data_IF_314135405143
#
_entry.id   IF_314135405143
#
_cell.length_a   1.000
_cell.length_b   1.000
_cell.length_c   1.000
_cell.angle_alpha   90.00
_cell.angle_beta   90.00
_cell.angle_gamma   90.00
#
_symmetry.space_group_name_H-M   'P 1'
#
loop_
_entity.id
_entity.type
_entity.pdbx_description
1 polymer ?
#
# COMPACT_ATOMS: atom_id res chain seq x y z
N UNK A 1 22.79 -8.25 -54.82
CA UNK A 1 22.13 -8.47 -53.89
C UNK A 1 22.90 -7.55 -52.79
N UNK A 2 23.63 -6.26 -52.68
CA UNK A 2 24.42 -5.70 -51.51
C UNK A 2 23.75 -5.33 -50.51
N UNK A 3 24.25 -6.10 -49.43
CA UNK A 3 23.78 -5.62 -47.80
C UNK A 3 24.53 -4.18 -47.26
N UNK A 4 23.76 -3.37 -47.08
CA UNK A 4 23.27 -1.94 -46.49
C UNK A 4 23.82 -2.89 -44.71
N UNK A 5 25.09 -2.74 -44.48
CA UNK A 5 25.02 -2.40 -43.36
C UNK A 5 25.48 -1.40 -42.93
N UNK A 6 23.78 -0.50 -41.86
CA UNK A 6 24.00 0.63 -41.78
C UNK A 6 24.69 0.96 -40.38
N UNK A 7 25.26 1.67 -40.82
CA UNK A 7 26.92 2.14 -39.83
C UNK A 7 26.05 2.37 -38.37
N UNK A 8 25.93 2.25 -37.30
CA UNK A 8 25.61 2.50 -36.23
C UNK A 8 26.15 4.06 -35.82
N UNK A 9 25.52 5.00 -35.54
CA UNK A 9 26.07 6.35 -34.99
C UNK A 9 26.95 6.83 -34.35
N UNK A 10 28.28 6.47 -34.09
CA UNK A 10 29.18 6.77 -33.32
C UNK A 10 28.61 7.05 -31.59
N UNK A 11 27.83 8.08 -31.70
CA UNK A 11 27.08 9.02 -30.55
C UNK A 11 26.42 7.45 -29.58
N UNK A 12 25.93 6.94 -30.49
CA UNK A 12 24.90 5.81 -29.81
C UNK A 12 25.80 4.57 -29.13
N UNK A 13 26.04 4.23 -28.29
CA UNK A 13 26.22 3.05 -27.70
C UNK A 13 25.68 1.97 -27.33
N UNK A 14 25.45 0.66 -27.81
CA UNK A 14 24.44 -0.49 -27.41
C UNK A 14 24.31 -0.61 -25.99
N UNK A 15 23.45 -0.12 -25.34
CA UNK A 15 22.53 -0.30 -23.97
C UNK A 15 23.10 -2.16 -23.65
N UNK A 16 24.03 -2.44 -23.17
CA UNK A 16 24.02 -3.44 -22.20
C UNK A 16 22.73 -3.37 -21.41
N UNK A 17 21.88 -4.57 -21.43
CA UNK A 17 21.05 -4.62 -20.17
C UNK A 17 21.78 -5.25 -19.27
N UNK A 18 21.68 -4.53 -18.28
CA UNK A 18 22.07 -5.00 -17.01
C UNK A 18 21.07 -5.55 -15.95
N UNK A 19 20.49 -6.77 -16.47
CA UNK A 19 19.55 -7.68 -15.87
C UNK A 19 19.81 -8.29 -14.59
N UNK A 20 19.93 -7.50 -13.45
CA UNK A 20 19.87 -8.06 -12.41
C UNK A 20 18.90 -8.75 -12.25
N UNK A 21 19.65 -10.53 -12.25
CA UNK A 21 18.68 -11.35 -11.91
C UNK A 21 19.03 -12.28 -10.30
N UNK A 22 18.20 -11.97 -9.11
CA UNK A 22 18.05 -12.41 -8.67
C UNK A 22 16.74 -13.50 -7.84
N UNK A 23 16.96 -14.08 -7.05
CA UNK A 23 16.31 -15.10 -6.42
C UNK A 23 15.31 -13.79 -5.21
N UNK A 24 13.61 -14.23 -5.49
CA UNK A 24 12.93 -13.10 -5.15
C UNK A 24 12.62 -13.99 -3.35
N UNK A 25 12.43 -13.43 -2.36
CA UNK A 25 11.83 -13.85 -0.89
C UNK A 25 10.78 -12.94 -0.85
N UNK A 26 9.99 -13.45 -0.21
CA UNK A 26 8.60 -12.86 0.46
C UNK A 26 8.85 -13.54 2.14
N UNK A 27 9.27 -11.98 2.88
CA UNK A 27 8.80 -12.24 4.42
C UNK A 27 7.74 -11.66 5.04
N UNK A 28 7.09 -12.36 5.31
CA UNK A 28 5.97 -11.84 6.21
C UNK A 28 6.56 -11.70 7.77
N UNK A 29 5.92 -10.72 8.34
CA UNK A 29 6.45 -10.04 9.81
C UNK A 29 4.71 -9.86 10.30
N UNK A 30 4.85 -10.31 11.34
CA UNK A 30 3.42 -10.01 12.17
C UNK A 30 3.89 -9.63 13.29
N UNK A 31 2.86 -8.14 13.73
CA UNK A 31 3.13 -6.71 14.58
C UNK A 31 2.72 -7.73 15.57
N UNK A 32 2.99 -6.86 16.83
CA UNK A 32 2.85 -7.10 18.25
C UNK A 32 2.67 -5.83 18.89
N UNK A 33 1.77 -5.22 19.23
CA UNK A 33 0.38 -5.75 18.88
C UNK A 33 -0.09 -5.48 17.99
N UNK A 34 -0.76 -6.24 17.38
CA UNK A 34 -1.45 -7.14 16.08
C UNK A 34 -2.78 -6.40 15.60
N UNK A 35 -2.95 -5.45 16.61
CA UNK A 35 -4.25 -4.43 16.51
C UNK A 35 -3.69 -2.87 16.26
N UNK A 36 -4.58 -2.27 15.44
CA UNK A 36 -4.46 -0.63 15.73
C UNK A 36 -6.15 -0.05 15.65
N UNK A 37 -6.41 0.92 16.54
CA UNK A 37 -7.21 1.73 16.53
C UNK A 37 -7.11 2.77 15.90
N UNK A 38 -8.20 3.57 15.91
CA UNK A 38 -8.49 5.24 15.04
C UNK A 38 -7.39 6.15 16.00
N UNK A 39 -6.63 7.14 15.08
CA UNK A 39 -5.82 8.02 15.65
C UNK A 39 -4.46 6.95 15.84
N UNK A 40 -4.04 5.75 16.52
CA UNK A 40 -3.11 4.85 16.70
C UNK A 40 -2.06 5.29 15.94
N UNK A 41 -0.87 5.49 16.28
CA UNK A 41 0.23 5.14 15.44
C UNK A 41 1.40 3.59 15.51
N UNK A 42 1.13 3.27 14.15
CA UNK A 42 1.69 1.77 13.94
C UNK A 42 3.34 2.04 14.02
N UNK A 43 4.32 0.93 14.61
CA UNK A 43 5.29 1.19 14.21
C UNK A 43 6.16 0.39 13.56
N UNK A 44 6.17 -0.09 12.35
CA UNK A 44 6.77 -0.95 11.44
C UNK A 44 8.27 -0.76 11.50
N UNK A 45 9.29 -1.84 12.23
CA UNK A 45 10.60 -1.71 12.50
C UNK A 45 10.96 -2.92 11.00
N UNK A 46 11.85 -2.10 10.26
CA UNK A 46 12.14 -3.45 9.18
C UNK A 46 14.13 -4.44 9.64
N UNK A 47 13.62 -5.45 9.16
CA UNK A 47 14.65 -6.36 9.91
C UNK A 47 15.60 -5.89 9.45
N UNK A 48 16.38 -6.43 9.78
CA UNK A 48 17.91 -6.49 9.03
C UNK A 48 18.10 -8.07 7.75
N UNK A 49 18.01 -7.72 6.60
CA UNK A 49 18.24 -8.78 5.93
C UNK A 49 19.70 -9.23 6.01
N UNK A 50 19.82 -10.24 5.03
CA UNK A 50 21.21 -11.19 4.86
C UNK A 50 21.99 -9.99 3.80
N UNK A 51 23.38 -10.44 3.91
CA UNK A 51 24.25 -9.26 3.16
C UNK A 51 24.07 -8.85 1.44
N UNK A 52 23.78 -10.23 1.07
CA UNK A 52 23.44 -10.12 -0.19
C UNK A 52 21.53 -10.12 -0.27
N UNK A 53 21.07 -9.27 0.08
CA UNK A 53 19.54 -9.21 0.01
C UNK A 53 19.25 -7.44 0.36
N UNK A 54 18.18 -7.41 -0.91
CA UNK A 54 18.17 -6.32 -1.10
C UNK A 54 16.36 -5.75 -1.17
N UNK A 55 16.18 -4.39 -0.69
CA UNK A 55 14.35 -4.66 -0.96
C UNK A 55 14.46 -4.05 -2.09
N UNK A 56 13.62 -4.35 -2.67
CA UNK A 56 13.16 -4.08 -4.08
C UNK A 56 12.08 -2.97 -4.28
N UNK A 57 12.32 -1.65 -4.77
CA UNK A 57 11.12 -0.11 -4.88
C UNK A 57 9.55 -1.13 -4.69
N UNK A 58 8.57 -0.40 -4.35
CA UNK A 58 7.39 -1.55 -3.98
C UNK A 58 6.76 -2.74 -3.73
N UNK A 59 8.21 -2.94 -2.80
CA UNK A 59 7.75 -4.63 -2.69
C UNK A 59 7.03 -4.28 -1.52
N UNK A 60 6.80 -3.38 -0.31
CA UNK A 60 6.89 -3.44 1.22
C UNK A 60 5.19 -2.80 1.03
N UNK A 61 3.98 -3.74 1.80
CA UNK A 61 3.29 -3.35 2.38
C UNK A 61 2.50 -3.93 3.26
N UNK A 62 2.07 -2.86 4.27
CA UNK A 62 1.22 -3.25 5.49
C UNK A 62 -0.16 -4.15 4.78
N UNK A 63 -0.54 -5.53 5.60
CA UNK A 63 -1.53 -6.46 5.24
C UNK A 63 -2.43 -6.30 6.65
N UNK A 64 -3.91 -5.84 6.44
CA UNK A 64 -4.62 -6.35 7.43
C UNK A 64 -6.03 -6.31 7.45
N UNK A 65 -6.55 -6.77 8.61
CA UNK A 65 -8.22 -7.36 8.27
C UNK A 65 -8.61 -6.28 8.87
N UNK A 66 -9.94 -5.63 7.92
CA UNK A 66 -10.56 -4.09 8.59
C UNK A 66 -11.67 -4.51 9.31
N UNK A 67 -11.85 -4.16 10.48
CA UNK A 67 -13.17 -4.72 11.79
C UNK A 67 -14.00 -3.08 11.52
N UNK A 68 -14.80 -3.07 11.13
CA UNK A 68 -15.99 -2.34 11.42
C UNK A 68 -16.47 -2.04 12.73
N UNK A 69 -16.77 -0.82 13.98
CA UNK A 69 -17.58 -1.13 14.84
C UNK A 69 -19.09 -1.17 14.79
N UNK A 70 -19.61 -0.54 13.59
CA UNK A 70 -21.33 -0.38 13.48
C UNK A 70 -21.08 -1.17 11.87
N UNK A 71 -22.42 -2.04 11.87
CA UNK A 71 -22.58 -2.61 10.80
C UNK A 71 -23.20 -1.68 9.23
N UNK A 72 -23.70 -0.72 9.78
CA UNK A 72 -23.93 0.31 8.73
C UNK A 72 -23.34 1.40 8.33
N UNK A 73 -21.83 1.26 8.54
CA UNK A 73 -20.60 2.09 8.10
C UNK A 73 -20.08 1.59 7.24
N UNK A 74 -19.55 1.77 5.95
CA UNK A 74 -18.63 1.29 4.93
C UNK A 74 -17.50 1.79 5.05
N UNK A 75 -16.24 1.78 4.56
CA UNK A 75 -14.95 2.51 4.02
C UNK A 75 -15.31 3.36 2.92
N UNK A 76 -14.39 4.89 2.94
CA UNK A 76 -14.37 5.47 1.34
C UNK A 76 -13.57 4.84 0.63
N UNK A 77 -13.41 5.02 -0.52
CA UNK A 77 -12.89 4.46 -1.96
C UNK A 77 -11.36 4.95 -1.70
N UNK A 78 -10.23 4.06 -1.88
CA UNK A 78 -9.15 4.12 -1.60
C UNK A 78 -8.31 4.09 -0.08
N UNK A 79 -9.35 2.98 0.38
CA UNK A 79 -8.81 2.78 2.03
C UNK A 79 -7.42 2.73 2.10
N UNK A 80 -6.35 1.81 1.58
CA UNK A 80 -4.94 1.63 1.54
C UNK A 80 -4.35 3.40 1.70
N UNK A 81 -4.50 4.21 0.95
CA UNK A 81 -4.26 5.72 0.79
C UNK A 81 -4.43 6.52 1.77
N UNK A 82 -5.76 5.95 2.19
CA UNK A 82 -7.15 7.17 3.36
C UNK A 82 -6.01 6.50 4.73
N UNK A 83 -5.62 5.68 5.16
CA UNK A 83 -5.59 5.46 6.08
C UNK A 83 -4.01 5.77 6.54
N UNK A 84 -3.16 6.40 5.78
CA UNK A 84 -1.97 6.75 5.82
C UNK A 84 -2.25 8.44 6.07
N UNK A 85 -3.03 8.62 7.35
CA UNK A 85 -2.86 10.12 8.08
C UNK A 85 -1.63 10.84 7.38
N UNK A 86 -0.54 10.31 8.37
CA UNK A 86 0.82 10.61 8.26
C UNK A 86 1.77 9.04 8.21
N UNK A 87 2.84 9.12 7.32
CA UNK A 87 3.91 8.19 7.69
C UNK A 87 4.73 9.31 7.74
N UNK A 88 6.00 9.11 8.69
CA UNK A 88 7.53 9.26 9.63
C UNK A 88 8.06 8.16 8.83
N UNK A 89 9.26 8.69 8.35
CA UNK A 89 10.39 7.54 8.07
C UNK A 89 11.54 7.96 8.93
N UNK A 90 12.10 6.96 9.48
CA UNK A 90 13.19 7.30 10.56
C UNK A 90 14.22 6.22 10.27
N UNK A 91 15.29 6.89 10.60
CA UNK A 91 16.52 6.04 10.29
C UNK A 91 17.69 6.40 11.25
N UNK A 92 17.94 6.18 12.23
CA UNK A 92 18.52 5.67 13.48
C UNK A 92 17.40 6.41 14.76
N UNK A 93 16.46 6.25 14.78
CA UNK A 93 15.30 7.31 15.68
C UNK A 93 15.22 8.61 14.83
N UNK A 94 15.74 8.97 14.08
CA UNK A 94 15.87 10.84 13.32
C UNK A 94 14.70 10.72 12.31
N UNK A 95 13.91 11.44 12.09
CA UNK A 95 13.01 11.86 11.36
C UNK A 95 14.10 12.18 9.91
N UNK A 96 13.84 11.22 8.93
CA UNK A 96 14.26 11.68 7.57
C UNK A 96 13.24 12.07 6.77
N UNK A 97 11.76 11.53 7.03
CA UNK A 97 10.71 11.76 5.81
C UNK A 97 9.78 11.76 6.59
N UNK A 98 8.81 13.04 6.21
CA UNK A 98 7.76 13.28 6.90
C UNK A 98 6.15 13.27 5.73
N UNK A 99 5.11 13.12 5.72
CA UNK A 99 4.32 12.90 4.38
C UNK A 99 3.03 13.88 4.56
N UNK A 100 2.72 14.33 6.32
CA UNK A 100 1.82 14.81 6.95
C UNK A 100 0.84 15.51 5.74
N UNK A 101 -0.60 15.01 4.93
CA UNK A 101 -1.31 15.52 4.39
C UNK A 101 -1.05 14.95 3.23
N UNK A 102 0.32 14.28 2.66
CA UNK A 102 0.17 13.52 1.28
C UNK A 102 -0.99 12.56 0.60
N UNK A 103 -1.77 12.26 1.44
CA UNK A 103 -2.80 11.11 1.25
C UNK A 103 -3.75 11.83 -0.04
N UNK A 104 -4.50 12.81 0.11
CA UNK A 104 -5.31 13.48 -0.96
C UNK A 104 -4.34 13.77 -2.32
N UNK A 105 -3.07 14.15 -2.06
CA UNK A 105 -2.07 13.78 -3.43
C UNK A 105 -2.08 12.86 -4.15
N UNK A 106 -1.99 12.11 -3.33
CA UNK A 106 -2.04 9.98 -3.83
C UNK A 106 -3.40 9.98 -4.41
N UNK A 107 -4.33 10.36 -3.52
CA UNK A 107 -5.56 9.98 -3.91
C UNK A 107 -5.88 10.20 -5.19
N UNK A 108 -5.51 11.82 -5.48
CA UNK A 108 -6.08 12.48 -6.97
C UNK A 108 -5.29 11.93 -8.05
N UNK A 109 -3.55 11.08 -8.05
CA UNK A 109 -3.08 10.95 -8.62
C UNK A 109 -3.95 9.40 -9.28
N UNK A 110 -4.82 8.65 -8.29
CA UNK A 110 -5.52 7.17 -8.73
C UNK A 110 -6.27 7.67 -9.53
N UNK A 111 -6.59 9.03 -10.08
CA UNK A 111 -7.65 9.84 -10.65
C UNK A 111 -7.48 9.46 -12.36
N UNK A 112 -6.28 9.41 -12.42
CA UNK A 112 -5.21 9.22 -13.83
C UNK A 112 -4.82 8.06 -14.03
N UNK A 113 -4.96 6.89 -13.34
CA UNK A 113 -4.98 5.55 -13.33
C UNK A 113 -5.77 5.05 -14.87
N UNK A 114 -5.68 4.09 -15.56
CA UNK A 114 -6.41 3.27 -16.25
C UNK A 114 -7.27 2.03 -15.66
N UNK A 115 -8.27 2.10 -16.38
CA UNK A 115 -9.18 0.89 -15.71
C UNK A 115 -8.86 -0.65 -15.61
N UNK A 116 -7.86 -0.88 -16.57
CA UNK A 116 -7.04 -2.67 -15.51
C UNK A 116 -6.10 -1.74 -14.31
N UNK A 117 -5.20 -1.19 -14.64
CA UNK A 117 -4.50 -0.57 -13.11
C UNK A 117 -5.23 -0.35 -11.97
N UNK A 118 -6.45 0.32 -12.02
CA UNK A 118 -7.79 0.64 -10.66
C UNK A 118 -8.56 -1.15 -10.86
N UNK A 119 -8.69 -2.18 -11.67
CA UNK A 119 -9.31 -3.34 -11.31
C UNK A 119 -8.43 -3.98 -10.42
N UNK A 120 -7.01 -3.76 -11.03
CA UNK A 120 -5.91 -4.79 -10.09
C UNK A 120 -5.52 -4.18 -8.72
N UNK A 121 -6.42 -3.04 -8.23
CA UNK A 121 -6.13 -2.23 -6.87
C UNK A 121 -7.35 -2.69 -5.60
N UNK A 122 -7.71 -3.65 -5.92
CA UNK A 122 -8.86 -3.96 -4.68
C UNK A 122 -8.57 -3.80 -3.95
N UNK A 123 -7.38 -4.98 -3.37
CA UNK A 123 -6.58 -4.90 -1.94
C UNK A 123 -6.27 -3.37 -2.10
N UNK A 124 -5.76 -3.04 -2.52
CA UNK A 124 -5.44 -1.18 -2.01
C UNK A 124 -7.01 -0.35 -1.46
N UNK A 125 -8.10 -1.01 -1.71
CA UNK A 125 -9.11 -0.43 -1.32
C UNK A 125 -9.57 0.46 -2.11
N UNK A 126 -9.48 0.37 -3.34
CA UNK A 126 -9.95 0.73 -4.89
C UNK A 126 -10.74 -0.04 -5.50
N UNK A 127 -12.05 -0.01 -5.04
CA UNK A 127 -13.35 -0.76 -5.33
C UNK A 127 -14.68 -0.62 -5.73
N UNK A 128 -15.73 -1.03 -6.10
CA UNK A 128 -16.72 -0.76 -6.09
C UNK A 128 -17.43 -0.64 -4.96
N UNK A 129 -18.61 0.36 -4.47
CA UNK A 129 -19.24 0.49 -3.11
C UNK A 129 -20.05 -0.61 -2.81
N UNK A 130 -20.19 -1.71 -3.15
CA UNK A 130 -21.00 -2.88 -3.00
C UNK A 130 -20.06 -3.99 -2.57
N UNK A 131 -18.39 -4.14 -3.13
CA UNK A 131 -17.53 -4.57 -2.66
C UNK A 131 -17.29 -4.20 -1.41
N UNK A 132 -17.06 -2.73 -1.22
CA UNK A 132 -16.63 -2.12 0.25
C UNK A 132 -17.50 -2.74 1.37
N UNK A 133 -18.38 -1.88 1.18
CA UNK A 133 -20.07 -2.95 1.96
C UNK A 133 -19.39 -4.09 2.30
N UNK A 134 -19.21 -4.64 1.29
CA UNK A 134 -19.18 -6.72 1.98
C UNK A 134 -17.72 -6.67 3.03
N UNK A 135 -17.03 -6.25 2.41
CA UNK A 135 -15.55 -6.55 3.53
C UNK A 135 -16.16 -5.54 4.34
N UNK A 136 -17.33 -4.64 5.00
CA UNK A 136 -17.24 -3.65 6.08
C UNK A 136 -18.24 -4.69 7.19
N UNK A 137 -18.41 -5.58 6.57
CA UNK A 137 -19.70 -6.66 7.15
C UNK A 137 -21.38 -5.82 7.24
N UNK A 138 -21.63 -4.89 5.99
CA UNK A 138 -22.72 -4.25 6.08
C UNK A 138 -24.00 -5.85 5.56
N UNK A 139 -24.46 -5.76 6.38
CA UNK A 139 -25.52 -7.32 6.47
C UNK A 139 -26.47 -7.01 5.56
N UNK A 140 -26.77 -5.76 5.26
CA UNK A 140 -28.07 -5.32 3.96
C UNK A 140 -27.14 -4.93 2.69
N UNK A 141 -26.09 -5.29 2.39
CA UNK A 141 -25.24 -4.98 1.13
C UNK A 141 -25.91 -6.35 0.28
N UNK A 142 -26.89 -6.08 -0.60
CA UNK A 142 -27.22 -6.71 -1.88
C UNK A 142 -25.82 -6.75 -2.84
N UNK A 143 -25.06 -7.73 -2.61
CA UNK A 143 -23.57 -7.63 -4.09
C UNK A 143 -24.35 -8.24 -4.94
N UNK A 144 -23.96 -7.73 -6.23
CA UNK A 144 -23.82 -8.38 -7.23
C UNK A 144 -22.75 -9.96 -7.16
N UNK A 145 -23.09 -10.69 -8.35
CA UNK A 145 -22.32 -11.72 -8.25
C UNK A 145 -20.57 -11.70 -8.56
N UNK A 146 -20.55 -10.35 -9.22
CA UNK A 146 -19.28 -9.74 -9.10
C UNK A 146 -18.41 -9.58 -8.36
N UNK A 147 -19.14 -8.86 -7.29
CA UNK A 147 -18.62 -8.38 -5.75
C UNK A 147 -18.57 -9.93 -5.13
N UNK A 148 -19.10 -10.12 -4.69
CA UNK A 148 -19.64 -11.90 -4.49
C UNK A 148 -18.21 -12.59 -4.75
N UNK A 149 -18.13 -12.62 -5.70
CA UNK A 149 -16.83 -13.60 -6.60
C UNK A 149 -14.90 -13.33 -6.15
N UNK A 150 -15.34 -11.32 -6.33
CA UNK A 150 -14.13 -10.82 -5.99
C UNK A 150 -13.96 -10.75 -4.37
N UNK A 151 -14.99 -10.60 -3.34
CA UNK A 151 -14.53 -10.91 -2.07
C UNK A 151 -14.64 -12.59 -1.42
N UNK A 152 -14.87 -13.63 -2.67
CA UNK A 152 -14.20 -14.63 -2.30
C UNK A 152 -13.03 -15.10 -2.43
N UNK A 153 -12.28 -14.09 -3.48
CA UNK A 153 -11.03 -14.36 -3.36
C UNK A 153 -10.29 -13.53 -2.65
N UNK A 154 -10.37 -12.32 -2.03
CA UNK A 154 -9.83 -11.46 -2.06
C UNK A 154 -9.93 -11.21 -0.16
N UNK A 155 -11.18 -11.62 0.34
CA UNK A 155 -11.74 -11.58 1.84
C UNK A 155 -11.52 -10.12 2.26
N UNK A 156 -11.68 -10.13 3.25
CA UNK A 156 -11.29 -9.19 4.21
C UNK A 156 -10.05 -8.02 4.62
N UNK A 157 -8.69 -8.57 3.39
CA UNK A 157 -7.80 -8.30 3.98
C UNK A 157 -7.66 -7.27 2.53
N UNK A 158 -7.13 -6.06 3.20
CA UNK A 158 -6.71 -4.90 3.13
C UNK A 158 -5.48 -4.82 2.67
N UNK A 159 -4.23 -3.71 2.14
CA UNK A 159 -3.21 -3.97 1.91
C UNK A 159 -2.73 -1.71 1.50
N UNK A 160 -2.26 -1.44 2.43
CA UNK A 160 -1.28 -0.40 2.60
C UNK A 160 -0.21 -0.46 2.15
N UNK A 161 0.26 -0.20 0.76
CA UNK A 161 1.99 0.01 0.11
C UNK A 161 2.60 1.14 0.66
N UNK A 162 3.85 0.65 1.28
CA UNK A 162 4.65 1.37 2.00
C UNK A 162 6.16 1.17 1.06
N UNK A 163 5.86 2.42 0.34
CA UNK A 163 6.67 2.57 -0.77
C UNK A 163 7.63 4.04 -1.06
N UNK A 164 7.58 4.67 -0.28
CA UNK A 164 8.26 6.44 -0.78
C UNK A 164 9.68 6.29 -0.60
N UNK A 165 10.23 5.80 0.15
CA UNK A 165 11.59 6.06 0.14
C UNK A 165 12.38 4.77 -0.51
N UNK A 166 11.89 3.40 -1.03
CA UNK A 166 12.13 2.37 -1.79
C UNK A 166 11.85 2.77 -3.55
N UNK A 167 10.66 3.88 -3.64
CA UNK A 167 10.24 3.95 -4.71
C UNK A 167 10.91 4.80 -5.82
N UNK A 168 11.11 5.83 -5.11
CA UNK A 168 12.25 7.05 -5.31
C UNK A 168 13.83 6.92 -5.94
N UNK A 169 14.02 6.08 -4.96
CA UNK A 169 15.91 6.05 -4.46
C UNK A 169 16.29 4.58 -4.89
N UNK A 170 15.38 3.62 -5.53
CA UNK A 170 16.01 2.45 -6.34
C UNK A 170 16.26 1.37 -5.19
N UNK A 171 17.08 0.27 -5.13
CA UNK A 171 17.45 -0.15 -4.30
C UNK A 171 18.01 0.03 -2.87
N UNK A 172 17.25 -0.69 -1.86
CA UNK A 172 18.22 -0.68 -0.66
C UNK A 172 18.42 -2.10 0.11
N UNK A 173 19.70 -1.81 0.67
CA UNK A 173 20.65 -2.96 1.08
C UNK A 173 20.19 -2.59 2.56
N UNK A 174 19.34 -3.11 3.87
CA UNK A 174 19.48 -2.82 5.03
C UNK A 174 20.54 -3.25 5.60
N UNK A 175 21.15 -4.43 4.68
CA UNK A 175 22.44 -4.93 5.58
C UNK A 175 23.92 -4.20 5.98
N UNK A 176 23.61 -3.38 4.52
CA UNK A 176 24.97 -2.22 4.88
C UNK A 176 24.47 -1.14 5.75
N UNK A 177 23.24 -0.40 5.83
CA UNK A 177 22.50 0.57 6.71
C UNK A 177 23.12 -0.19 8.42
N UNK A 178 23.73 0.46 9.00
CA UNK A 178 24.31 0.36 10.22
C UNK A 178 23.13 0.99 11.06
N UNK A 179 22.52 1.75 10.51
CA UNK A 179 21.00 2.48 11.15
C UNK A 179 20.22 1.39 10.95
N UNK A 180 18.84 1.29 12.32
CA UNK A 180 17.67 0.60 11.47
C UNK A 180 16.69 1.76 11.08
N UNK A 181 15.69 1.30 10.30
CA UNK A 181 14.49 1.87 9.70
C UNK A 181 13.69 1.22 9.84
N UNK A 182 12.89 2.42 10.40
CA UNK A 182 11.85 2.40 10.94
C UNK A 182 10.42 3.17 10.10
N UNK A 183 9.49 2.88 10.05
CA UNK A 183 8.33 3.78 9.22
C UNK A 183 7.47 3.61 10.63
N UNK A 184 6.84 4.91 10.76
CA UNK A 184 5.67 5.44 11.70
C UNK A 184 4.66 5.72 11.04
N UNK A 185 3.31 5.25 11.04
CA UNK A 185 1.95 5.66 10.55
C UNK A 185 1.01 5.58 11.90
N UNK A 186 1.04 6.87 11.27
CA UNK A 186 -0.26 7.26 12.35
C UNK A 186 -1.85 7.32 11.56
N UNK A 187 -2.48 7.07 12.11
CA UNK A 187 -3.79 6.31 11.86
C UNK A 187 -4.90 7.37 11.83
N UNK A 188 -5.90 7.26 10.80
CA UNK A 188 -6.89 8.63 10.83
C UNK A 188 -8.02 8.51 11.62
N UNK A 189 -8.58 9.28 12.31
CA UNK A 189 -10.42 8.97 12.74
C UNK A 189 -11.16 8.41 11.68
N UNK A 190 -11.93 7.70 12.56
CA UNK A 190 -13.27 7.11 11.82
C UNK A 190 -13.87 7.86 10.97
N UNK A 191 -14.31 8.98 11.15
CA UNK A 191 -14.84 9.79 10.60
C UNK A 191 -13.99 10.54 8.96
N UNK A 192 -12.73 10.16 8.59
CA UNK A 192 -12.31 10.67 8.20
C UNK A 192 -12.23 9.47 6.85
N UNK A 193 -12.78 7.99 7.06
CA UNK A 193 -12.32 7.47 5.92
C UNK A 193 -13.60 6.24 5.66
N UNK A 194 -14.39 6.82 6.98
CA UNK A 194 -16.02 5.53 7.27
C UNK A 194 -16.79 6.64 6.76
N UNK A 195 -17.68 6.07 5.48
CA UNK A 195 -19.42 6.62 5.84
C UNK A 195 -19.82 6.00 6.40
N UNK A 196 -21.58 6.74 6.59
CA UNK A 196 -22.33 6.50 7.68
C UNK A 196 -24.00 5.98 6.84
N UNK A 197 -24.14 5.21 7.20
CA UNK A 197 -26.46 5.15 6.37
C UNK A 197 -27.11 6.04 7.65
N UNK A 198 -27.49 6.61 7.05
CA UNK A 198 -28.76 7.99 7.88
C UNK A 198 -28.21 8.55 8.40
N UNK A 199 -27.15 9.19 8.28
CA UNK A 199 -26.56 10.18 9.12
C UNK A 199 -26.20 9.48 11.28
N UNK A 200 -26.24 8.19 11.11
CA UNK A 200 -25.32 7.88 12.68
C UNK A 200 -24.23 7.94 12.97
N UNK A 201 -23.86 8.56 14.05
CA UNK A 201 -22.36 8.30 14.49
C UNK A 201 -21.27 7.01 13.73
N UNK A 202 -19.67 7.73 12.90
CA UNK A 202 -19.17 6.43 13.38
C UNK A 202 -18.13 6.14 14.21
N UNK A 203 -18.24 5.48 14.93
CA UNK A 203 -17.89 5.09 16.19
C UNK A 203 -16.73 4.61 16.53
N UNK A 204 -16.36 3.79 15.57
CA UNK A 204 -14.61 3.16 15.25
C UNK A 204 -14.12 2.15 13.92
N UNK A 205 -13.40 1.96 14.04
CA UNK A 205 -12.73 1.10 13.40
C UNK A 205 -11.77 0.38 14.16
N UNK A 206 -10.93 -0.63 13.60
CA UNK A 206 -10.07 -1.52 13.97
C UNK A 206 -9.15 -2.18 12.85
N UNK A 207 -7.57 -2.22 13.01
CA UNK A 207 -6.85 -2.87 11.87
C UNK A 207 -6.30 -4.35 12.48
#
# INVERSE_FOLDING_TARGET
MESRTQELNPSFSRRSRTELTGNRTRHLITFNPNSAKPGEEIYVNIPKLKPDSVLVPDSMALIFDFKNANEKSWFRNNLGKLLQKRLEIRLAGEKVYDNSGESLLEIYKDLWMDEKQRADMIQDGITSEAVRKKISKDDEANADADAAALFGIFGTKQRLKITKILGDHGLYAPYHSANDLQYVITLPQASEIMNAQGGENVEGYSL
#
